data_IF_812191334328
#
_entry.id   IF_812191334328
#
_cell.length_a   1.000
_cell.length_b   1.000
_cell.length_c   1.000
_cell.angle_alpha   90.00
_cell.angle_beta   90.00
_cell.angle_gamma   90.00
#
_symmetry.space_group_name_H-M   'P 1'
#
loop_
_entity.id
_entity.type
_entity.pdbx_description
1 polymer ?
#
# COMPACT_ATOMS: atom_id res chain seq x y z
N UNK A 1 16.38 23.92 -6.83
CA UNK A 1 15.58 23.33 -6.26
C UNK A 1 16.63 22.05 -5.46
N UNK A 2 16.64 22.23 -4.15
CA UNK A 2 17.22 21.36 -3.27
C UNK A 2 16.91 20.03 -3.56
N UNK A 3 18.03 18.94 -3.81
CA UNK A 3 18.16 17.61 -3.56
C UNK A 3 17.72 17.15 -2.30
N UNK A 4 18.68 18.37 -1.54
CA UNK A 4 19.29 18.35 -0.18
C UNK A 4 18.11 18.25 1.18
N UNK A 5 16.81 18.85 0.44
CA UNK A 5 15.73 19.37 1.02
C UNK A 5 14.58 17.82 1.25
N UNK A 6 14.56 17.10 -0.02
CA UNK A 6 13.71 16.26 -0.57
C UNK A 6 14.73 15.37 0.40
N UNK A 7 16.02 15.15 0.56
CA UNK A 7 16.29 14.35 1.23
C UNK A 7 16.17 14.39 2.80
N UNK A 8 16.20 15.70 3.36
CA UNK A 8 16.07 16.04 4.68
C UNK A 8 14.44 15.30 5.10
N UNK A 9 13.55 16.18 4.57
CA UNK A 9 12.31 14.96 4.25
C UNK A 9 11.85 14.02 4.53
N UNK A 10 12.60 13.02 3.70
CA UNK A 10 13.23 11.82 4.01
C UNK A 10 13.36 10.70 5.08
N UNK A 11 14.59 11.56 5.43
CA UNK A 11 15.11 11.61 7.07
C UNK A 11 14.53 11.69 8.16
N UNK A 12 13.42 12.88 8.12
CA UNK A 12 12.37 12.88 9.34
C UNK A 12 11.33 12.47 9.27
N UNK A 13 10.53 11.87 7.93
CA UNK A 13 9.14 10.63 8.12
C UNK A 13 10.20 9.31 8.69
N UNK A 14 11.07 8.94 8.49
CA UNK A 14 11.98 7.52 8.92
C UNK A 14 12.40 7.75 10.47
N UNK A 15 12.45 8.75 10.95
CA UNK A 15 12.53 8.86 12.30
C UNK A 15 11.63 8.57 13.47
N UNK A 16 10.13 9.03 13.06
CA UNK A 16 8.78 9.01 13.10
C UNK A 16 8.23 7.06 12.52
N UNK A 17 9.03 6.41 12.06
CA UNK A 17 8.35 5.26 11.87
C UNK A 17 8.60 4.08 13.01
N UNK A 18 8.12 4.02 13.50
CA UNK A 18 8.65 2.44 14.86
C UNK A 18 8.74 0.93 14.16
N UNK A 19 9.25 0.78 14.94
CA UNK A 19 9.63 -1.12 15.14
C UNK A 19 8.17 -1.56 15.30
N UNK A 20 7.45 -0.74 15.95
CA UNK A 20 6.08 -1.93 16.26
C UNK A 20 4.97 -1.58 14.86
N UNK A 21 5.06 -0.36 14.44
CA UNK A 21 4.04 -0.12 13.21
C UNK A 21 4.63 -1.17 11.73
N UNK A 22 5.53 -1.42 11.47
CA UNK A 22 6.61 -2.13 10.98
C UNK A 22 6.64 -3.10 11.05
N UNK A 23 6.22 -4.01 12.42
CA UNK A 23 6.47 -5.54 12.46
C UNK A 23 4.65 -5.54 12.09
N UNK A 24 3.69 -4.43 12.74
CA UNK A 24 2.45 -4.83 12.83
C UNK A 24 2.07 -4.96 11.01
N UNK A 25 2.86 -4.44 9.86
CA UNK A 25 2.32 -4.17 8.40
C UNK A 25 2.81 -5.53 8.66
N UNK A 26 4.62 -5.99 8.61
CA UNK A 26 4.81 -7.26 8.29
C UNK A 26 4.34 -8.44 8.38
N UNK A 27 3.47 -8.71 9.99
CA UNK A 27 2.91 -9.68 10.63
C UNK A 27 1.44 -9.63 9.32
N UNK A 28 0.52 -8.59 9.24
CA UNK A 28 -0.54 -8.36 8.41
C UNK A 28 -0.35 -9.49 7.11
N UNK A 29 1.00 -8.81 6.40
CA UNK A 29 1.15 -9.14 4.95
C UNK A 29 1.36 -10.65 4.72
N UNK A 30 2.39 -11.18 6.29
CA UNK A 30 2.83 -12.58 6.37
C UNK A 30 1.53 -13.17 6.33
N UNK A 31 0.40 -12.69 7.10
CA UNK A 31 -0.77 -13.96 7.47
C UNK A 31 -1.47 -13.79 6.45
N UNK A 32 -1.55 -12.74 5.76
CA UNK A 32 -2.90 -12.47 4.70
C UNK A 32 -2.89 -14.45 3.73
N UNK A 33 -4.01 -14.25 2.63
CA UNK A 33 -3.29 -15.01 1.67
C UNK A 33 -3.31 -14.32 0.28
N UNK A 34 -3.79 -13.05 0.06
CA UNK A 34 -3.52 -12.50 -1.07
C UNK A 34 -3.34 -10.57 -0.81
N UNK A 35 -2.67 -9.70 -0.70
CA UNK A 35 -2.63 -8.49 -0.59
C UNK A 35 -3.07 -8.07 -1.73
N UNK A 36 -3.84 -6.86 -1.74
CA UNK A 36 -4.59 -5.83 -2.65
C UNK A 36 -3.88 -4.68 -2.67
N UNK A 37 -3.07 -3.43 -3.56
CA UNK A 37 -2.86 -2.30 -2.97
C UNK A 37 -3.77 -1.15 -4.10
N UNK A 38 -4.23 -0.66 -3.04
CA UNK A 38 -5.10 0.97 -3.41
C UNK A 38 -4.63 1.98 -3.65
N UNK A 39 -4.46 2.58 -4.50
CA UNK A 39 -3.91 4.31 -4.34
C UNK A 39 -4.51 4.93 -5.79
N UNK A 40 -4.26 6.37 -5.90
CA UNK A 40 -4.60 7.43 -6.68
C UNK A 40 -3.65 8.33 -6.81
N UNK A 41 -3.63 8.52 -8.05
CA UNK A 41 -2.62 9.43 -8.89
C UNK A 41 -1.38 9.02 -8.36
N UNK A 42 0.00 9.61 -8.06
CA UNK A 42 1.43 9.41 -7.27
C UNK A 42 0.93 7.93 -6.47
N UNK A 43 0.25 8.05 -5.50
CA UNK A 43 0.07 6.96 -4.97
C UNK A 43 -0.17 5.82 -5.42
N UNK A 44 -1.04 5.79 -6.65
CA UNK A 44 -1.61 4.46 -7.19
C UNK A 44 -0.20 4.13 -7.78
N UNK A 45 0.61 4.82 -8.47
CA UNK A 45 1.93 4.18 -8.84
C UNK A 45 3.06 3.60 -7.90
N UNK A 46 3.20 4.25 -6.62
CA UNK A 46 3.85 3.62 -5.56
C UNK A 46 3.72 2.28 -5.28
N UNK A 47 2.10 2.50 -4.86
CA UNK A 47 1.21 1.11 -4.69
C UNK A 47 1.63 0.00 -5.97
N UNK A 48 0.99 0.47 -6.76
CA UNK A 48 1.49 -0.62 -8.34
C UNK A 48 3.48 -1.53 -8.13
N UNK A 49 4.11 -0.50 -7.86
CA UNK A 49 5.49 -0.75 -7.49
C UNK A 49 5.84 -1.62 -6.48
N UNK A 50 4.94 -1.23 -4.90
CA UNK A 50 4.95 -2.11 -3.93
C UNK A 50 4.08 -3.73 -4.54
N UNK A 51 2.86 -3.62 -5.09
CA UNK A 51 2.35 -5.12 -5.67
C UNK A 51 3.30 -5.94 -6.15
N UNK A 52 4.09 -5.32 -7.37
CA UNK A 52 4.94 -5.70 -8.15
C UNK A 52 5.67 -6.53 -7.07
N UNK A 53 6.47 -5.70 -6.22
CA UNK A 53 7.64 -6.35 -5.51
C UNK A 53 7.10 -7.38 -4.75
N UNK A 54 6.16 -7.58 -4.37
CA UNK A 54 5.69 -8.68 -3.43
C UNK A 54 5.14 -9.95 -4.41
N UNK A 55 4.67 -9.70 -5.45
CA UNK A 55 4.71 -10.76 -6.60
C UNK A 55 5.89 -11.22 -6.90
N UNK A 56 7.02 -10.43 -6.91
CA UNK A 56 8.19 -11.21 -7.37
C UNK A 56 8.93 -11.73 -5.93
N UNK A 57 8.27 -11.22 -4.67
CA UNK A 57 8.75 -11.94 -3.71
C UNK A 57 7.96 -13.51 -3.65
N UNK A 58 7.06 -14.11 -4.26
CA UNK A 58 6.37 -14.99 -4.11
C UNK A 58 4.38 -14.57 -3.19
N UNK A 59 4.61 -13.42 -2.92
CA UNK A 59 3.64 -13.34 -2.40
C UNK A 59 2.58 -12.87 -3.78
N UNK A 60 0.92 -13.56 -3.51
CA UNK A 60 0.17 -13.22 -4.09
C UNK A 60 -0.23 -11.69 -3.84
N UNK A 61 -0.34 -10.87 -5.31
CA UNK A 61 -0.81 -9.56 -4.91
C UNK A 61 -1.60 -8.91 -6.10
N UNK A 62 -2.39 -7.75 -5.91
CA UNK A 62 -2.86 -7.47 -7.16
C UNK A 62 -3.07 -5.91 -7.16
N UNK A 63 -3.73 -5.16 -8.03
CA UNK A 63 -3.71 -3.80 -7.96
C UNK A 63 -5.34 -3.65 -8.21
N UNK A 64 -6.49 -2.72 -7.08
CA UNK A 64 -7.31 -2.67 -7.39
C UNK A 64 -7.92 -1.89 -8.57
N UNK A 65 -8.83 -2.03 -9.54
CA UNK A 65 -9.26 -1.49 -10.42
C UNK A 65 -7.87 -1.87 -12.03
N UNK A 66 -7.13 -3.02 -11.78
CA UNK A 66 -6.68 -3.39 -12.86
C UNK A 66 -7.42 -4.82 -13.61
N UNK A 67 -6.97 -4.80 -14.79
CA UNK A 67 -8.08 -5.71 -15.11
C UNK A 67 -8.01 -7.76 -15.07
N UNK A 68 -7.12 -7.69 -14.15
CA UNK A 68 -6.36 -9.44 -13.62
C UNK A 68 -7.32 -9.14 -12.18
N UNK A 69 -7.69 -8.37 -11.56
CA UNK A 69 -8.18 -7.96 -10.11
C UNK A 69 -9.14 -8.97 -9.37
N UNK A 70 -9.02 -10.06 -9.48
CA UNK A 70 -10.18 -10.65 -8.67
C UNK A 70 -11.00 -9.90 -7.68
N UNK A 71 -11.82 -10.76 -7.22
CA UNK A 71 -12.36 -10.22 -6.32
C UNK A 71 -12.08 -10.33 -4.89
N UNK A 72 -11.87 -9.78 -4.05
CA UNK A 72 -11.57 -9.45 -2.76
C UNK A 72 -12.42 -10.42 -1.38
N UNK A 73 -11.71 -11.23 -0.97
CA UNK A 73 -12.05 -12.43 -0.15
C UNK A 73 -11.88 -11.92 1.88
N UNK A 74 -12.43 -12.57 2.55
CA UNK A 74 -12.61 -12.37 4.19
C UNK A 74 -10.74 -12.26 4.99
N UNK A 75 -9.82 -13.92 4.01
CA UNK A 75 -8.35 -13.63 4.36
C UNK A 75 -7.40 -12.82 3.43
N UNK A 76 -8.14 -11.94 2.57
CA UNK A 76 -6.82 -11.03 1.86
C UNK A 76 -6.62 -9.91 2.93
N UNK A 77 -5.34 -8.94 2.43
CA UNK A 77 -5.36 -7.86 3.04
C UNK A 77 -5.23 -6.86 2.04
N UNK A 78 -6.06 -5.92 2.46
CA UNK A 78 -6.14 -4.36 1.63
C UNK A 78 -5.03 -3.46 1.86
N UNK A 79 -4.36 -2.94 1.52
CA UNK A 79 -3.26 -1.80 1.45
C UNK A 79 -3.61 -0.39 0.95
N UNK A 80 -3.96 0.59 1.39
CA UNK A 80 -4.48 1.92 1.01
C UNK A 80 -3.41 2.97 1.15
N UNK A 81 -3.23 3.55 -0.05
CA UNK A 81 -2.07 4.10 0.31
C UNK A 81 -2.90 5.84 -0.40
N UNK A 82 -2.91 6.50 0.79
CA UNK A 82 -3.66 7.63 0.85
C UNK A 82 -3.10 9.01 1.43
N UNK A 83 -2.82 10.08 1.40
CA UNK A 83 -2.17 11.17 2.20
C UNK A 83 -2.94 11.48 2.81
N UNK A 84 -4.67 12.07 2.21
CA UNK A 84 -5.58 12.60 3.28
C UNK A 84 -6.54 11.97 3.45
N UNK A 85 -6.43 10.47 3.43
CA UNK A 85 -7.39 9.87 4.05
C UNK A 85 -8.84 10.29 2.74
N UNK A 86 -9.18 11.11 2.68
CA UNK A 86 -10.50 11.46 2.66
C UNK A 86 -10.81 11.96 0.62
N UNK A 87 -9.84 10.63 -0.59
CA UNK A 87 -10.04 10.51 -1.13
C UNK A 87 -11.65 9.46 -1.87
N UNK A 88 -12.41 10.29 -1.79
CA UNK A 88 -13.71 10.05 -3.02
C UNK A 88 -13.86 8.73 -3.38
N UNK A 89 -12.70 8.50 -4.68
CA UNK A 89 -12.65 7.76 -5.08
C UNK A 89 -12.22 6.13 -4.81
N UNK A 90 -11.54 6.08 -3.06
CA UNK A 90 -11.24 5.29 -2.59
C UNK A 90 -12.04 4.86 -1.50
N UNK A 91 -12.74 5.98 -0.99
CA UNK A 91 -13.72 5.66 0.37
C UNK A 91 -14.41 4.05 0.06
N UNK A 92 -15.23 3.83 -1.09
CA UNK A 92 -15.79 2.77 -1.10
C UNK A 92 -15.80 2.00 -1.52
N UNK A 93 -13.82 1.63 -1.93
CA UNK A 93 -13.19 0.61 -1.66
C UNK A 93 -12.81 0.10 -0.42
N UNK A 94 -12.95 0.69 0.45
CA UNK A 94 -12.80 0.73 2.25
C UNK A 94 -13.63 -0.05 2.62
N UNK A 95 -15.27 0.22 2.32
CA UNK A 95 -15.99 0.30 3.29
C UNK A 95 -16.45 -1.47 2.47
N UNK A 96 -15.93 -2.26 1.01
CA UNK A 96 -16.08 -3.38 0.55
C UNK A 96 -14.78 -4.32 0.67
N UNK A 97 -13.88 -4.00 1.24
CA UNK A 97 -12.79 -4.93 1.48
C UNK A 97 -13.26 -5.81 2.58
#
# INVERSE_FOLDING_TARGET
MKIEKVISEIKEVLKDFGEDEFEKLYSLIKKSERVFVCGAGRSGLIGRCFAMRLRHLGKESYVVGETICPPIKEKDLLIIISYSGEKKSIIPICEIA
#
